data_IF_927317943406
#
_entry.id   IF_927317943406
#
_cell.length_a   1.000
_cell.length_b   1.000
_cell.length_c   1.000
_cell.angle_alpha   90.00
_cell.angle_beta   90.00
_cell.angle_gamma   90.00
#
_symmetry.space_group_name_H-M   'P 1'
#
loop_
_entity.id
_entity.type
_entity.pdbx_description
1 polymer ?
#
# COMPACT_ATOMS: atom_id res chain seq x y z
N UNK A 1 26.63 19.68 -58.34
CA UNK A 1 25.92 19.30 -57.04
C UNK A 1 26.96 18.00 -56.45
N UNK A 2 27.62 18.31 -55.44
CA UNK A 2 28.53 17.71 -54.20
C UNK A 2 27.19 17.07 -53.47
N UNK A 3 27.20 15.51 -53.56
CA UNK A 3 26.90 14.68 -52.94
C UNK A 3 27.32 15.06 -51.28
N UNK A 4 26.59 15.89 -50.53
CA UNK A 4 27.03 15.87 -48.93
C UNK A 4 26.28 14.44 -48.24
N UNK A 5 27.90 13.57 -48.21
CA UNK A 5 27.63 12.27 -47.59
C UNK A 5 27.67 12.81 -45.62
N UNK A 6 26.08 12.71 -45.48
CA UNK A 6 25.77 12.72 -43.90
C UNK A 6 25.96 11.92 -42.99
N UNK A 7 27.45 11.50 -42.45
CA UNK A 7 27.36 10.59 -41.36
C UNK A 7 27.17 11.44 -40.22
N UNK A 8 25.97 10.55 -39.70
CA UNK A 8 25.48 11.21 -38.00
C UNK A 8 25.67 10.09 -36.86
N UNK A 9 27.10 10.48 -36.30
CA UNK A 9 27.24 9.52 -35.32
C UNK A 9 27.05 10.04 -33.94
N UNK A 10 26.43 9.49 -33.41
CA UNK A 10 26.14 9.35 -31.74
C UNK A 10 27.24 8.54 -30.77
N UNK A 11 27.81 9.32 -30.30
CA UNK A 11 29.10 8.87 -29.28
C UNK A 11 28.19 8.35 -27.54
N UNK A 12 28.48 7.26 -26.96
CA UNK A 12 28.37 7.06 -25.71
C UNK A 12 29.45 7.43 -24.91
N UNK A 13 29.39 7.93 -23.86
CA UNK A 13 30.66 8.23 -22.83
C UNK A 13 29.86 7.39 -21.66
N UNK A 14 30.57 6.59 -21.01
CA UNK A 14 30.09 5.87 -19.71
C UNK A 14 31.13 5.76 -18.91
N UNK A 15 31.26 6.78 -18.16
CA UNK A 15 32.27 7.23 -16.41
C UNK A 15 31.79 6.06 -15.64
N UNK A 16 32.84 5.08 -14.93
CA UNK A 16 32.65 4.68 -14.00
C UNK A 16 34.27 4.73 -13.08
N UNK A 17 34.21 4.34 -11.63
CA UNK A 17 34.96 4.30 -11.25
C UNK A 17 36.99 4.32 -11.27
N UNK A 18 37.09 3.30 -12.31
CA UNK A 18 38.45 3.15 -13.29
C UNK A 18 38.43 4.07 -14.18
N UNK A 19 37.58 4.98 -14.83
CA UNK A 19 38.06 5.49 -16.08
C UNK A 19 36.92 6.19 -17.11
N UNK A 20 36.76 7.05 -18.21
CA UNK A 20 35.72 7.12 -19.23
C UNK A 20 36.56 6.27 -20.58
N UNK A 21 35.44 5.16 -20.67
CA UNK A 21 34.91 4.58 -21.32
C UNK A 21 34.33 5.39 -22.90
N UNK A 22 34.80 5.45 -24.06
CA UNK A 22 34.33 5.69 -24.96
C UNK A 22 33.99 4.70 -26.60
N UNK A 23 32.89 4.54 -26.60
CA UNK A 23 32.71 3.49 -27.64
C UNK A 23 31.85 3.88 -28.67
N UNK A 24 31.41 4.03 -30.05
CA UNK A 24 30.37 3.80 -30.85
C UNK A 24 29.72 3.02 -30.94
N UNK A 25 28.52 3.48 -30.91
CA UNK A 25 27.53 2.56 -31.34
C UNK A 25 26.92 2.06 -32.55
N UNK A 26 26.07 0.39 -32.73
CA UNK A 26 25.85 0.45 -34.05
C UNK A 26 25.14 1.63 -34.91
N UNK A 27 24.39 1.24 -36.05
CA UNK A 27 24.08 2.99 -37.15
C UNK A 27 22.25 2.13 -36.54
N UNK A 28 21.97 2.82 -36.47
CA UNK A 28 20.38 2.67 -36.33
C UNK A 28 20.16 2.92 -34.65
N UNK A 29 20.97 2.89 -34.05
CA UNK A 29 20.20 2.97 -32.17
C UNK A 29 20.71 3.98 -31.66
N UNK A 30 20.15 5.01 -31.43
CA UNK A 30 20.57 6.20 -30.48
C UNK A 30 20.17 6.10 -29.17
N UNK A 31 21.14 6.40 -28.03
CA UNK A 31 20.68 6.46 -26.53
C UNK A 31 20.21 7.62 -26.36
N UNK A 32 18.87 7.87 -25.90
CA UNK A 32 18.92 8.91 -25.03
C UNK A 32 19.03 8.40 -23.60
N UNK A 33 20.26 9.00 -23.59
CA UNK A 33 20.89 9.28 -21.49
C UNK A 33 19.96 10.45 -21.11
N UNK A 34 18.91 9.96 -20.48
CA UNK A 34 18.29 10.85 -19.71
C UNK A 34 19.49 10.90 -18.18
N UNK A 35 19.74 12.38 -18.26
CA UNK A 35 20.72 12.48 -16.92
C UNK A 35 20.25 12.72 -15.98
N UNK A 36 20.96 11.36 -15.25
CA UNK A 36 20.70 11.64 -13.74
C UNK A 36 21.15 13.08 -13.46
N UNK A 37 20.81 13.95 -12.43
CA UNK A 37 21.07 15.38 -11.65
C UNK A 37 22.52 15.24 -11.32
N UNK A 38 23.59 15.50 -11.96
CA UNK A 38 25.10 15.82 -11.67
C UNK A 38 25.18 16.89 -10.53
N UNK A 39 25.35 16.61 -9.33
CA UNK A 39 25.21 17.50 -8.06
C UNK A 39 26.44 17.80 -8.30
N UNK A 40 27.41 17.91 -8.50
CA UNK A 40 28.80 18.70 -8.52
C UNK A 40 28.87 19.86 -8.61
N UNK A 41 29.26 21.19 -8.05
CA UNK A 41 29.48 22.53 -8.08
C UNK A 41 29.27 23.11 -9.13
N UNK A 42 28.79 23.85 -9.74
CA UNK A 42 29.65 24.71 -11.12
C UNK A 42 31.26 25.34 -11.42
N UNK A 43 31.63 25.33 -9.95
CA UNK A 43 33.23 25.59 -10.02
C UNK A 43 34.13 23.90 -9.93
N UNK A 44 33.78 23.19 -10.13
CA UNK A 44 33.90 21.62 -10.01
C UNK A 44 33.86 21.71 -11.33
N UNK A 45 33.01 21.65 -12.05
CA UNK A 45 33.05 21.61 -13.61
C UNK A 45 34.15 22.57 -14.24
N UNK A 46 34.27 23.47 -13.91
CA UNK A 46 35.08 24.26 -14.95
C UNK A 46 37.01 23.85 -15.01
N UNK A 47 36.97 23.18 -14.13
CA UNK A 47 38.16 22.69 -13.55
C UNK A 47 38.85 21.20 -14.33
N UNK A 48 37.63 20.76 -14.83
CA UNK A 48 37.65 19.38 -15.35
C UNK A 48 38.42 19.32 -17.05
N UNK A 49 39.33 18.90 -17.15
CA UNK A 49 40.42 18.79 -18.64
C UNK A 49 39.85 18.20 -19.44
N UNK A 50 38.67 17.30 -19.26
CA UNK A 50 37.92 16.15 -20.06
C UNK A 50 36.94 17.62 -20.97
N UNK A 51 36.36 18.11 -20.47
CA UNK A 51 35.10 18.72 -20.11
C UNK A 51 35.02 19.70 -21.32
N UNK A 52 36.51 20.43 -21.75
CA UNK A 52 36.58 21.50 -23.14
C UNK A 52 36.80 20.24 -24.56
N UNK A 53 36.57 19.40 -24.46
CA UNK A 53 37.10 18.30 -26.10
C UNK A 53 35.82 18.61 -26.84
N UNK A 54 34.68 18.46 -26.36
CA UNK A 54 33.26 17.52 -26.72
C UNK A 54 32.53 19.14 -27.23
N UNK A 55 32.49 19.65 -28.25
CA UNK A 55 31.28 20.74 -28.77
C UNK A 55 29.74 19.80 -28.53
N UNK A 56 29.00 20.48 -27.31
CA UNK A 56 27.82 20.38 -26.71
C UNK A 56 26.31 20.49 -27.35
N UNK A 57 26.91 21.05 -28.97
CA UNK A 57 25.83 21.01 -29.95
C UNK A 57 25.53 19.96 -30.16
N UNK A 58 24.96 19.14 -30.42
CA UNK A 58 24.29 17.64 -31.23
C UNK A 58 23.52 16.75 -30.63
N UNK A 59 22.48 17.48 -29.28
CA UNK A 59 21.72 16.25 -29.08
C UNK A 59 20.07 16.40 -29.87
N UNK A 60 20.58 15.56 -30.91
CA UNK A 60 19.40 15.19 -31.49
C UNK A 60 18.63 14.38 -30.97
N UNK A 61 17.01 14.46 -30.66
CA UNK A 61 16.18 13.62 -30.29
C UNK A 61 16.22 12.37 -31.59
N UNK A 62 15.63 10.98 -31.33
CA UNK A 62 15.49 10.19 -32.27
C UNK A 62 14.04 9.86 -32.22
N UNK A 63 13.47 9.15 -33.25
CA UNK A 63 12.05 8.77 -33.24
C UNK A 63 11.56 7.34 -32.66
N UNK A 64 12.47 6.66 -32.29
CA UNK A 64 12.40 5.96 -32.05
C UNK A 64 12.78 5.51 -30.51
N UNK A 65 11.85 5.42 -29.19
CA UNK A 65 12.43 4.67 -27.94
C UNK A 65 12.38 3.60 -27.64
N UNK A 66 13.29 3.27 -27.60
CA UNK A 66 14.08 2.00 -27.24
C UNK A 66 14.37 1.70 -25.48
N UNK A 67 14.11 0.81 -24.66
CA UNK A 67 14.47 0.70 -23.07
C UNK A 67 15.79 0.23 -23.40
N UNK A 68 16.83 0.44 -22.57
CA UNK A 68 17.91 -0.17 -21.79
C UNK A 68 17.10 -1.20 -20.98
N UNK A 69 17.38 -2.40 -21.33
CA UNK A 69 17.33 -3.32 -20.31
C UNK A 69 18.57 -3.81 -18.88
N UNK A 70 19.72 -3.62 -19.97
CA UNK A 70 21.03 -4.16 -19.25
C UNK A 70 21.84 -4.17 -20.35
N UNK A 71 23.11 -3.84 -19.60
CA UNK A 71 24.39 -3.82 -20.34
C UNK A 71 25.48 -4.26 -19.24
N UNK A 72 25.92 -5.14 -20.08
CA UNK A 72 26.84 -6.53 -19.33
C UNK A 72 28.16 -6.41 -20.09
N UNK A 73 29.37 -6.35 -19.31
CA UNK A 73 30.64 -6.44 -19.95
C UNK A 73 31.22 -8.21 -19.36
N UNK A 74 32.14 -8.76 -20.20
CA UNK A 74 32.23 -10.20 -19.71
C UNK A 74 33.82 -10.39 -20.74
N UNK A 75 34.59 -10.07 -19.85
CA UNK A 75 36.07 -10.38 -21.00
C UNK A 75 36.00 -9.22 -21.68
N UNK A 76 36.38 -9.49 -23.54
CA UNK A 76 36.46 -8.55 -24.45
C UNK A 76 34.98 -7.80 -24.78
N UNK A 77 34.10 -9.02 -24.37
CA UNK A 77 32.82 -8.82 -25.24
C UNK A 77 31.14 -7.71 -24.25
N UNK A 78 31.00 -7.19 -25.10
CA UNK A 78 29.92 -6.08 -24.44
C UNK A 78 28.88 -6.76 -25.02
N UNK A 79 28.21 -6.81 -23.71
CA UNK A 79 26.69 -7.49 -24.49
C UNK A 79 25.22 -5.94 -24.08
N UNK A 80 24.64 -5.65 -25.34
CA UNK A 80 23.60 -4.86 -24.95
C UNK A 80 22.28 -5.25 -25.02
N UNK A 81 21.91 -5.51 -23.83
CA UNK A 81 19.81 -6.08 -23.95
C UNK A 81 19.40 -4.85 -24.05
N UNK A 82 18.20 -4.66 -25.10
CA UNK A 82 17.31 -3.40 -25.85
C UNK A 82 16.09 -4.24 -25.91
N UNK A 83 15.03 -3.35 -25.47
CA UNK A 83 13.57 -3.95 -25.25
C UNK A 83 13.27 -3.43 -26.47
N UNK A 84 12.81 -3.70 -27.09
CA UNK A 84 11.99 -3.40 -28.34
C UNK A 84 10.42 -3.19 -28.09
N UNK A 85 9.70 -2.00 -27.35
CA UNK A 85 8.64 -1.98 -27.26
C UNK A 85 7.31 -2.31 -28.39
N UNK A 86 7.66 -1.59 -29.37
CA UNK A 86 7.20 -1.87 -30.49
C UNK A 86 6.56 -2.71 -30.85
N UNK A 87 7.30 -3.92 -31.08
CA UNK A 87 7.76 -4.81 -31.66
C UNK A 87 7.64 -6.49 -30.43
N UNK A 88 7.20 -6.04 -28.96
CA UNK A 88 7.59 -7.04 -28.23
C UNK A 88 8.81 -8.30 -28.25
N UNK A 89 9.58 -7.19 -28.39
CA UNK A 89 11.16 -8.25 -28.74
C UNK A 89 12.26 -7.89 -27.87
N UNK A 90 13.25 -8.51 -27.52
CA UNK A 90 14.41 -7.98 -26.89
C UNK A 90 15.20 -8.50 -27.84
N UNK A 91 16.25 -7.46 -28.30
CA UNK A 91 17.06 -7.41 -28.87
C UNK A 91 18.45 -7.61 -28.16
N UNK A 92 19.22 -8.55 -28.32
CA UNK A 92 20.71 -8.60 -28.04
C UNK A 92 22.07 -7.94 -28.92
N UNK A 93 22.63 -7.05 -28.54
CA UNK A 93 23.57 -6.60 -29.61
C UNK A 93 25.03 -6.60 -29.02
N UNK A 94 26.52 -7.47 -29.86
CA UNK A 94 27.49 -7.51 -28.97
C UNK A 94 28.36 -6.93 -29.23
N UNK A 95 29.52 -6.41 -28.85
CA UNK A 95 30.37 -6.04 -29.26
C UNK A 95 31.90 -6.81 -28.67
N UNK A 96 32.76 -7.00 -30.27
CA UNK A 96 33.87 -8.16 -30.07
C UNK A 96 34.68 -6.97 -31.18
N UNK A 97 35.95 -6.84 -29.97
CA UNK A 97 36.92 -6.38 -30.79
C UNK A 97 36.52 -4.80 -31.15
N UNK A 98 35.73 -4.15 -30.24
CA UNK A 98 35.66 -2.39 -30.74
C UNK A 98 34.38 -2.53 -31.72
N UNK A 99 33.87 -3.73 -32.59
CA UNK A 99 32.49 -3.47 -33.47
C UNK A 99 31.32 -4.36 -33.13
N UNK A 100 30.39 -3.52 -32.63
CA UNK A 100 28.82 -3.78 -32.27
C UNK A 100 28.77 -4.70 -33.40
N UNK A 101 27.55 -5.98 -33.39
CA UNK A 101 27.02 -6.37 -34.16
C UNK A 101 25.99 -5.59 -35.24
N UNK A 102 26.32 -5.75 -36.31
CA UNK A 102 24.96 -4.87 -37.50
C UNK A 102 23.80 -5.49 -37.15
N UNK A 103 23.38 -6.56 -36.65
CA UNK A 103 22.08 -7.15 -36.97
C UNK A 103 21.77 -7.63 -35.78
N UNK A 104 21.11 -7.35 -34.47
CA UNK A 104 20.95 -7.97 -32.99
C UNK A 104 20.19 -8.88 -33.71
N UNK A 105 20.71 -10.22 -32.29
CA UNK A 105 19.73 -11.21 -32.41
C UNK A 105 18.81 -11.22 -31.42
N UNK A 106 17.24 -11.32 -31.96
CA UNK A 106 16.27 -10.99 -31.75
C UNK A 106 15.70 -11.74 -31.52
N UNK A 107 14.97 -11.79 -29.77
CA UNK A 107 14.17 -13.03 -29.37
C UNK A 107 12.75 -11.97 -29.01
N UNK A 108 11.64 -13.33 -29.73
CA UNK A 108 10.54 -13.07 -28.99
C UNK A 108 10.02 -13.65 -27.84
N UNK A 109 8.89 -12.93 -27.17
CA UNK A 109 8.83 -13.53 -25.96
C UNK A 109 7.63 -14.98 -25.97
N UNK A 110 7.87 -15.52 -27.00
CA UNK A 110 7.13 -16.71 -26.90
C UNK A 110 8.50 -17.51 -27.50
N UNK A 111 9.28 -17.54 -27.64
CA UNK A 111 10.73 -17.92 -27.82
C UNK A 111 11.54 -18.38 -25.89
N UNK A 112 10.95 -17.44 -25.44
CA UNK A 112 11.07 -17.34 -24.12
C UNK A 112 9.93 -18.63 -23.60
N UNK A 113 10.65 -19.89 -23.20
CA UNK A 113 9.84 -20.38 -22.89
C UNK A 113 9.56 -20.54 -20.87
N UNK A 114 8.74 -20.07 -20.85
CA UNK A 114 8.71 -20.08 -19.23
C UNK A 114 7.96 -21.38 -18.67
N UNK A 115 8.50 -22.18 -17.81
CA UNK A 115 8.10 -23.37 -17.25
C UNK A 115 7.37 -23.45 -15.99
N UNK A 116 6.03 -23.39 -16.09
CA UNK A 116 5.45 -22.90 -14.88
C UNK A 116 5.94 -23.05 -13.15
N UNK A 117 5.44 -22.34 -11.99
CA UNK A 117 5.70 -22.32 -11.15
C UNK A 117 6.68 -21.49 -10.24
N UNK A 118 7.83 -21.59 -11.17
CA UNK A 118 9.20 -20.75 -10.85
C UNK A 118 9.98 -20.53 -11.73
N UNK A 119 8.93 -19.58 -12.73
CA UNK A 119 9.52 -19.05 -13.91
C UNK A 119 11.00 -19.36 -14.73
N UNK A 120 11.18 -20.12 -14.56
CA UNK A 120 13.16 -20.30 -15.30
C UNK A 120 12.55 -19.85 -17.34
N UNK A 121 13.03 -18.94 -17.85
CA UNK A 121 13.20 -18.71 -19.03
C UNK A 121 14.39 -18.76 -19.93
N UNK A 122 15.12 -19.84 -20.20
CA UNK A 122 15.77 -20.26 -20.94
C UNK A 122 16.08 -19.47 -22.40
N UNK A 123 17.23 -18.43 -22.82
CA UNK A 123 17.03 -18.34 -23.64
C UNK A 123 19.01 -18.82 -23.99
N UNK A 124 18.48 -19.83 -25.06
CA UNK A 124 19.75 -21.05 -25.47
C UNK A 124 20.35 -20.34 -27.12
N UNK A 125 21.46 -19.75 -27.11
CA UNK A 125 22.21 -19.44 -28.42
C UNK A 125 22.03 -20.49 -29.38
N UNK A 126 22.00 -20.02 -31.06
CA UNK A 126 22.22 -20.97 -31.95
C UNK A 126 23.36 -21.93 -31.81
N UNK A 127 24.20 -21.53 -31.11
CA UNK A 127 25.33 -22.50 -31.17
C UNK A 127 25.66 -23.62 -29.77
N UNK A 128 24.40 -23.30 -29.04
CA UNK A 128 24.42 -24.55 -28.05
C UNK A 128 25.19 -23.94 -26.79
N UNK A 129 26.18 -22.93 -26.81
CA UNK A 129 27.37 -22.77 -25.92
C UNK A 129 26.98 -21.78 -24.58
N UNK A 130 26.15 -20.72 -24.98
CA UNK A 130 25.69 -19.62 -24.14
C UNK A 130 24.33 -20.17 -23.48
N UNK A 131 23.68 -19.98 -22.72
CA UNK A 131 22.30 -20.22 -22.40
C UNK A 131 22.27 -19.38 -21.27
N UNK A 132 21.11 -18.17 -20.90
CA UNK A 132 21.19 -17.42 -20.21
C UNK A 132 19.47 -18.07 -19.61
N UNK A 133 19.75 -18.19 -18.02
CA UNK A 133 18.39 -18.43 -17.39
C UNK A 133 17.71 -17.68 -16.55
N UNK A 134 16.49 -16.60 -16.97
CA UNK A 134 16.15 -15.87 -15.94
C UNK A 134 15.47 -17.17 -15.16
N UNK A 135 15.51 -16.72 -13.77
CA UNK A 135 14.89 -17.65 -12.72
C UNK A 135 14.08 -16.65 -11.93
N UNK A 136 12.97 -16.66 -11.14
CA UNK A 136 12.05 -16.00 -10.19
C UNK A 136 12.47 -17.00 -9.33
N UNK A 137 12.70 -16.14 -7.85
CA UNK A 137 12.96 -16.30 -6.37
C UNK A 137 11.28 -16.30 -5.96
N UNK A 138 11.07 -17.38 -5.06
CA UNK A 138 9.61 -17.06 -4.05
C UNK A 138 9.47 -16.00 -3.88
N UNK A 139 10.08 -14.98 -3.44
CA UNK A 139 9.60 -13.72 -3.28
C UNK A 139 9.31 -12.70 -4.42
N UNK A 140 9.83 -13.26 -5.69
CA UNK A 140 9.40 -12.48 -6.63
C UNK A 140 10.44 -11.57 -7.33
N UNK A 141 11.48 -11.59 -6.81
CA UNK A 141 12.48 -11.03 -7.21
C UNK A 141 13.50 -12.03 -8.85
N UNK A 142 13.74 -11.09 -9.90
CA UNK A 142 14.16 -11.66 -11.11
C UNK A 142 15.70 -11.89 -11.07
N UNK A 143 16.35 -13.05 -11.28
CA UNK A 143 17.47 -13.47 -10.82
C UNK A 143 18.31 -13.78 -12.87
N UNK A 144 18.93 -12.95 -13.13
CA UNK A 144 19.34 -13.74 -14.25
C UNK A 144 20.52 -14.17 -14.11
N UNK A 145 20.52 -15.87 -14.09
CA UNK A 145 22.07 -16.19 -14.56
C UNK A 145 22.48 -16.84 -15.86
N UNK A 146 23.97 -16.46 -16.21
CA UNK A 146 24.63 -16.87 -17.77
C UNK A 146 25.54 -18.44 -17.14
N UNK A 147 25.24 -19.38 -18.21
CA UNK A 147 25.20 -20.76 -18.62
C UNK A 147 26.51 -20.44 -19.64
N UNK A 148 27.95 -20.73 -19.57
CA UNK A 148 28.56 -20.72 -20.65
C UNK A 148 29.72 -21.78 -20.34
N UNK A 149 29.02 -22.92 -21.82
CA UNK A 149 29.81 -24.17 -22.09
C UNK A 149 29.71 -25.17 -20.56
N UNK A 150 28.24 -25.26 -20.06
CA UNK A 150 28.08 -25.90 -19.21
C UNK A 150 28.57 -25.35 -17.25
N UNK A 151 28.97 -24.26 -17.05
CA UNK A 151 29.56 -23.71 -15.91
C UNK A 151 28.32 -22.49 -16.07
N UNK A 152 28.13 -22.59 -14.36
CA UNK A 152 26.87 -21.16 -14.05
C UNK A 152 27.92 -20.05 -13.68
N UNK A 153 27.66 -19.02 -14.31
CA UNK A 153 27.83 -17.81 -13.43
C UNK A 153 26.98 -16.92 -12.30
N UNK A 154 27.80 -16.34 -11.67
CA UNK A 154 26.96 -15.66 -10.67
C UNK A 154 25.72 -15.12 -11.12
N UNK A 155 24.83 -15.19 -10.24
CA UNK A 155 23.30 -14.50 -10.22
C UNK A 155 23.47 -13.33 -10.40
N UNK A 156 23.29 -12.61 -11.20
CA UNK A 156 22.85 -11.05 -11.14
C UNK A 156 21.48 -10.93 -10.62
N UNK A 157 20.62 -10.13 -9.92
CA UNK A 157 19.60 -9.69 -9.52
C UNK A 157 19.38 -8.94 -10.13
N UNK A 158 18.14 -8.58 -10.92
CA UNK A 158 17.56 -7.54 -11.72
C UNK A 158 16.69 -7.00 -10.93
N UNK A 159 16.41 -5.86 -11.05
CA UNK A 159 15.94 -4.91 -10.10
C UNK A 159 14.82 -5.42 -9.30
N UNK A 160 14.43 -5.57 -7.84
CA UNK A 160 13.51 -5.56 -7.43
C UNK A 160 11.62 -5.09 -7.81
N UNK A 161 11.20 -6.18 -7.70
CA UNK A 161 9.13 -5.94 -8.11
C UNK A 161 8.91 -5.21 -6.79
N UNK A 162 9.22 -5.54 -5.65
CA UNK A 162 8.94 -5.14 -4.43
C UNK A 162 9.27 -3.44 -4.19
N UNK A 163 10.12 -2.74 -5.20
CA UNK A 163 10.36 -1.80 -5.43
C UNK A 163 9.22 -1.12 -6.52
N UNK A 164 8.37 -1.68 -6.90
CA UNK A 164 6.69 -1.30 -7.14
C UNK A 164 6.12 -0.27 -6.09
N UNK A 165 5.88 0.88 -6.42
CA UNK A 165 5.06 1.77 -5.66
C UNK A 165 3.70 1.21 -4.90
N UNK A 166 3.25 0.54 -5.86
CA UNK A 166 1.67 0.10 -5.86
C UNK A 166 2.16 -1.30 -5.05
N UNK A 167 3.22 -1.84 -4.93
CA UNK A 167 2.94 -2.88 -3.45
C UNK A 167 3.21 -2.69 -2.53
N UNK A 168 3.89 -1.25 -2.08
CA UNK A 168 4.31 -0.32 -1.14
C UNK A 168 3.31 0.34 -0.34
N UNK A 169 2.61 0.74 -2.01
CA UNK A 169 1.05 1.35 -1.08
C UNK A 169 0.28 0.67 -0.95
N UNK A 170 -0.11 -0.56 -1.07
CA UNK A 170 -1.08 -1.70 -0.61
C UNK A 170 -0.89 -2.13 0.99
N UNK A 171 0.80 -2.61 1.27
CA UNK A 171 1.13 -1.98 2.58
C UNK A 171 0.78 -1.34 3.21
N UNK A 172 1.24 -0.03 2.91
CA UNK A 172 1.18 1.32 3.52
C UNK A 172 -0.22 1.92 3.71
N UNK A 173 -1.31 1.71 3.03
CA UNK A 173 -2.49 1.87 3.08
C UNK A 173 -3.26 1.39 4.24
N UNK A 174 -3.03 0.19 4.87
CA UNK A 174 -4.09 -0.48 6.13
C UNK A 174 -3.26 0.24 7.27
N UNK A 175 -1.93 0.48 7.31
CA UNK A 175 -1.33 0.98 8.35
C UNK A 175 -1.26 2.14 8.37
N UNK A 176 -1.25 2.67 7.63
CA UNK A 176 -1.73 4.24 7.79
C UNK A 176 -2.89 4.79 7.96
N UNK A 177 -4.34 3.56 7.78
CA UNK A 177 -5.50 4.29 8.19
C UNK A 177 -5.64 3.42 9.60
N UNK A 178 -4.58 2.28 10.25
CA UNK A 178 -4.81 2.17 11.18
C UNK A 178 -4.02 3.53 12.62
N UNK A 179 -3.17 3.88 12.01
CA UNK A 179 -2.42 4.93 12.78
C UNK A 179 -3.76 6.35 12.71
N UNK A 180 -3.68 6.47 11.73
CA UNK A 180 -4.85 7.23 11.34
C UNK A 180 -6.56 7.29 12.55
N UNK A 181 -6.69 6.38 12.40
CA UNK A 181 -7.85 5.75 13.51
C UNK A 181 -7.40 5.59 15.07
N UNK A 182 -6.36 5.56 15.31
CA UNK A 182 -5.74 5.58 16.87
C UNK A 182 -5.38 7.39 17.10
N UNK A 183 -4.94 7.77 16.12
CA UNK A 183 -4.53 9.33 16.54
C UNK A 183 -5.72 9.72 16.56
N UNK A 184 -6.67 9.74 15.65
CA UNK A 184 -8.39 10.37 16.07
C UNK A 184 -9.15 9.87 17.22
N UNK A 185 -8.71 8.28 17.77
CA UNK A 185 -9.37 8.19 19.15
C UNK A 185 -8.47 8.77 20.35
N UNK A 186 -7.14 9.06 19.90
CA UNK A 186 -6.45 9.86 21.19
C UNK A 186 -6.61 11.12 21.24
N UNK A 187 -6.78 11.97 20.02
CA UNK A 187 -7.61 13.01 20.13
C UNK A 187 -9.05 13.13 20.52
N UNK A 188 -9.67 12.05 20.17
CA UNK A 188 -11.21 12.22 21.29
C UNK A 188 -10.76 12.20 22.22
N UNK A 189 -10.09 11.23 22.63
CA UNK A 189 -9.94 11.18 24.75
C UNK A 189 -9.56 12.20 24.92
N UNK A 190 -8.69 13.25 24.72
CA UNK A 190 -8.05 14.06 24.86
C UNK A 190 -8.89 15.55 25.03
N UNK A 191 -9.80 15.58 23.83
CA UNK A 191 -11.32 16.51 24.00
C UNK A 191 -12.28 16.46 24.39
N UNK A 192 -12.52 14.98 25.01
CA UNK A 192 -13.44 14.30 26.23
C UNK A 192 -12.84 14.68 27.76
N UNK A 193 -11.64 14.78 27.36
CA UNK A 193 -11.03 14.48 28.79
C UNK A 193 -10.71 15.94 29.16
N UNK A 194 -10.87 16.73 28.46
CA UNK A 194 -10.88 18.58 28.58
C UNK A 194 -12.50 19.15 28.75
N UNK A 195 -12.89 18.59 28.38
CA UNK A 195 -14.79 18.76 27.99
C UNK A 195 -15.19 18.22 29.86
N UNK A 196 -14.79 17.28 29.86
CA UNK A 196 -15.03 16.27 31.25
C UNK A 196 -14.99 17.20 32.23
N UNK A 197 -13.62 17.80 32.59
CA UNK A 197 -13.20 18.75 33.45
C UNK A 197 -13.51 19.68 33.53
N UNK A 198 -14.62 20.13 33.49
CA UNK A 198 -15.81 21.27 33.13
C UNK A 198 -17.29 21.00 34.37
N UNK A 199 -17.48 19.99 34.53
CA UNK A 199 -18.64 19.68 35.59
C UNK A 199 -19.80 19.15 35.32
N UNK A 200 -19.49 17.65 35.06
CA UNK A 200 -20.98 16.87 35.48
C UNK A 200 -21.50 16.22 36.87
N UNK A 201 -22.44 16.60 37.36
CA UNK A 201 -22.74 16.02 38.58
C UNK A 201 -23.00 14.35 38.19
N UNK A 202 -22.38 14.11 39.66
CA UNK A 202 -22.02 12.44 39.60
C UNK A 202 -23.03 11.46 39.85
N UNK A 203 -24.47 12.41 40.62
CA UNK A 203 -25.32 11.89 41.28
C UNK A 203 -26.84 12.08 41.36
N UNK A 204 -27.45 11.58 40.65
CA UNK A 204 -28.83 11.61 40.81
C UNK A 204 -30.13 10.96 41.41
N UNK A 205 -30.87 11.61 41.83
CA UNK A 205 -31.50 11.02 43.22
C UNK A 205 -32.77 11.04 42.38
N UNK A 206 -33.75 9.39 42.52
CA UNK A 206 -34.85 9.27 42.36
C UNK A 206 -35.58 8.43 43.41
N UNK A 207 -36.44 9.61 43.68
CA UNK A 207 -37.42 9.01 44.82
C UNK A 207 -36.19 9.11 45.80
N UNK A 208 -36.50 7.84 46.60
CA UNK A 208 -35.62 6.70 47.34
C UNK A 208 -34.34 6.49 46.98
N UNK A 209 -33.69 6.21 45.46
CA UNK A 209 -32.64 5.90 45.36
C UNK A 209 -31.77 6.99 45.10
N UNK A 210 -30.11 6.61 45.47
CA UNK A 210 -29.34 7.27 44.89
C UNK A 210 -28.46 6.73 43.52
N UNK A 211 -28.41 6.83 42.28
CA UNK A 211 -28.01 6.29 41.63
C UNK A 211 -26.74 7.24 41.40
N UNK A 212 -25.43 6.96 41.47
CA UNK A 212 -24.22 6.79 40.61
C UNK A 212 -24.08 6.93 38.93
N UNK A 213 -24.00 7.94 38.39
CA UNK A 213 -23.97 7.96 36.96
C UNK A 213 -22.36 7.75 36.90
N UNK A 214 -22.54 6.99 35.65
CA UNK A 214 -21.40 6.37 35.00
C UNK A 214 -20.43 7.62 34.58
N UNK A 215 -19.27 8.09 34.86
CA UNK A 215 -18.11 8.95 34.31
C UNK A 215 -17.94 8.78 33.07
N UNK A 216 -17.84 9.93 32.19
CA UNK A 216 -17.83 10.48 30.85
C UNK A 216 -16.31 9.26 30.52
N UNK A 217 -15.70 9.30 30.97
CA UNK A 217 -14.35 7.97 30.62
C UNK A 217 -14.20 6.83 31.01
N UNK A 218 -15.31 6.10 31.94
CA UNK A 218 -16.03 4.95 31.71
C UNK A 218 -16.48 4.50 30.25
N UNK A 219 -17.25 5.03 30.10
CA UNK A 219 -18.62 5.75 29.20
C UNK A 219 -17.43 5.55 27.49
N UNK A 220 -16.87 6.17 27.59
CA UNK A 220 -15.59 6.09 26.54
C UNK A 220 -14.99 5.53 26.10
N UNK A 221 -13.98 4.71 27.10
CA UNK A 221 -13.10 3.71 27.49
C UNK A 221 -14.20 2.26 26.99
N UNK A 222 -15.58 2.23 27.65
CA UNK A 222 -16.26 0.99 27.39
C UNK A 222 -16.63 1.01 25.87
N UNK A 223 -16.82 1.99 25.26
CA UNK A 223 -17.17 2.14 23.53
C UNK A 223 -15.54 1.86 22.86
N UNK A 224 -14.69 2.53 23.78
CA UNK A 224 -13.22 1.86 22.59
C UNK A 224 -13.36 0.22 22.90
N UNK A 225 -13.57 -0.18 23.56
CA UNK A 225 -13.52 -1.80 24.07
C UNK A 225 -14.67 -2.44 23.33
N UNK A 226 -15.71 -2.29 23.18
CA UNK A 226 -16.48 -2.29 21.96
C UNK A 226 -16.70 -2.09 20.84
N UNK A 227 -15.30 -1.28 20.38
CA UNK A 227 -15.48 -0.99 19.03
C UNK A 227 -14.03 -1.64 18.58
N UNK A 228 -13.05 -2.20 19.30
CA UNK A 228 -12.12 -2.65 19.30
C UNK A 228 -12.68 -4.31 19.17
N UNK A 229 -13.70 -4.54 20.09
CA UNK A 229 -14.53 -6.08 19.73
C UNK A 229 -14.84 -6.10 18.99
N UNK A 230 -15.70 -4.96 18.20
CA UNK A 230 -16.11 -5.25 16.73
C UNK A 230 -15.40 -5.17 15.69
N UNK A 231 -14.19 -4.54 15.58
CA UNK A 231 -13.27 -4.16 14.91
C UNK A 231 -12.07 -5.28 14.15
N UNK A 232 -11.43 -5.60 15.41
CA UNK A 232 -10.65 -6.32 15.33
C UNK A 232 -10.77 -7.84 14.27
N UNK A 233 -12.06 -8.39 14.61
CA UNK A 233 -11.83 -9.65 13.57
C UNK A 233 -11.95 -9.29 12.15
N UNK A 234 -12.45 -8.09 12.02
CA UNK A 234 -12.74 -7.52 10.49
C UNK A 234 -11.25 -7.05 9.77
N UNK A 235 -10.54 -6.83 10.99
CA UNK A 235 -8.74 -6.04 10.51
C UNK A 235 -8.22 -7.09 10.86
N UNK A 236 -8.72 -8.47 11.40
CA UNK A 236 -7.43 -9.78 11.11
C UNK A 236 -8.09 -10.96 9.79
N UNK A 237 -9.48 -10.62 9.20
CA UNK A 237 -9.84 -11.26 8.25
C UNK A 237 -9.56 -10.37 6.98
N UNK A 238 -8.89 -8.94 7.33
CA UNK A 238 -8.59 -8.00 6.25
C UNK A 238 -6.97 -8.46 6.17
N UNK A 239 -6.15 -8.70 6.88
CA UNK A 239 -4.87 -9.03 6.35
C UNK A 239 -4.89 -10.71 6.33
N UNK A 240 -5.62 -11.49 6.70
CA UNK A 240 -5.72 -13.11 6.27
C UNK A 240 -6.14 -13.22 4.79
N UNK A 241 -7.14 -11.81 4.32
CA UNK A 241 -7.52 -11.93 2.82
C UNK A 241 -6.29 -11.89 2.11
N UNK A 242 -5.48 -10.65 2.57
CA UNK A 242 -4.89 -10.36 2.01
C UNK A 242 -3.69 -11.06 1.81
N UNK A 243 -2.80 -11.91 3.26
CA UNK A 243 -1.74 -12.64 3.17
C UNK A 243 -1.99 -14.05 1.97
N UNK A 244 -2.98 -14.27 2.25
CA UNK A 244 -3.63 -15.64 1.16
C UNK A 244 -4.00 -15.20 -0.19
N UNK A 245 -4.19 -13.94 -0.71
CA UNK A 245 -4.13 -13.46 -2.00
C UNK A 245 -3.29 -13.79 -2.47
N UNK A 246 -2.69 -14.69 -3.35
CA UNK A 246 -1.40 -14.92 -4.49
C UNK A 246 -1.23 -13.47 -5.26
N UNK A 247 -0.30 -12.60 -4.37
CA UNK A 247 -0.02 -11.36 -4.51
C UNK A 247 0.26 -11.58 -6.25
N UNK A 248 1.07 -12.48 -6.46
CA UNK A 248 1.23 -13.10 -8.20
C UNK A 248 -0.14 -13.12 -9.52
N UNK A 249 -1.12 -14.05 -8.56
CA UNK A 249 -2.47 -13.58 -9.52
C UNK A 249 -3.08 -12.30 -9.33
N UNK A 250 -2.85 -11.61 -8.46
CA UNK A 250 -3.19 -10.35 -8.19
C UNK A 250 -3.06 -9.31 -9.51
N UNK A 251 -1.35 -9.26 -9.44
CA UNK A 251 -0.54 -8.50 -10.25
C UNK A 251 -0.81 -8.67 -11.53
N UNK A 252 -0.47 -9.89 -12.05
CA UNK A 252 -1.14 -10.21 -13.71
C UNK A 252 -2.45 -9.83 -14.13
N UNK A 253 -3.55 -10.12 -13.30
CA UNK A 253 -4.98 -9.52 -13.68
C UNK A 253 -5.16 -8.29 -13.12
N UNK A 254 -4.43 -7.35 -12.49
CA UNK A 254 -4.03 -6.02 -12.51
C UNK A 254 -3.34 -5.57 -14.23
N UNK A 255 -2.58 -6.19 -14.33
CA UNK A 255 -1.88 -5.84 -16.10
C UNK A 255 -3.05 -6.28 -17.06
N UNK A 256 -3.78 -7.33 -17.49
CA UNK A 256 -4.75 -7.29 -18.35
C UNK A 256 -6.24 -6.29 -18.30
N UNK A 257 -6.05 -5.25 -17.70
CA UNK A 257 -7.06 -4.43 -17.51
C UNK A 257 -8.47 -5.21 -17.10
N UNK A 258 -8.25 -5.68 -16.20
CA UNK A 258 -9.27 -6.27 -15.58
C UNK A 258 -10.09 -5.10 -14.78
N UNK A 259 -10.37 -4.17 -14.98
CA UNK A 259 -11.22 -3.16 -14.02
C UNK A 259 -12.53 -3.42 -13.28
N UNK A 260 -12.73 -4.98 -14.05
CA UNK A 260 -14.02 -5.40 -13.85
C UNK A 260 -13.85 -7.02 -12.37
N UNK A 261 -12.67 -6.88 -12.53
CA UNK A 261 -12.19 -8.13 -11.43
C UNK A 261 -11.65 -7.58 -10.05
N UNK A 262 -11.03 -5.82 -10.31
CA UNK A 262 -10.74 -5.19 -9.22
C UNK A 262 -12.31 -4.38 -8.42
N UNK A 263 -13.21 -4.34 -9.59
CA UNK A 263 -14.27 -3.87 -8.84
C UNK A 263 -15.16 -5.09 -8.37
N UNK A 264 -15.21 -5.80 -8.56
CA UNK A 264 -16.20 -7.56 -8.15
C UNK A 264 -15.52 -7.65 -6.65
N UNK A 265 -14.09 -7.50 -6.39
CA UNK A 265 -13.36 -7.66 -5.06
C UNK A 265 -13.56 -6.84 -4.13
N UNK A 266 -13.62 -5.62 -4.39
CA UNK A 266 -14.12 -4.38 -3.53
C UNK A 266 -15.98 -4.54 -3.39
N UNK A 267 -16.64 -4.90 -4.20
CA UNK A 267 -18.06 -5.32 -4.16
C UNK A 267 -18.28 -6.43 -3.02
N UNK A 268 -17.27 -7.89 -3.08
CA UNK A 268 -17.79 -8.46 -2.59
C UNK A 268 -17.07 -8.06 -0.78
N UNK A 269 -15.61 -7.82 -1.07
CA UNK A 269 -15.32 -7.49 0.29
C UNK A 269 -16.07 -6.31 1.44
N UNK A 270 -16.87 -5.35 0.38
CA UNK A 270 -17.87 -4.49 0.85
C UNK A 270 -19.37 -5.02 1.22
N UNK A 271 -19.65 -5.79 0.52
CA UNK A 271 -20.70 -6.54 1.01
C UNK A 271 -20.54 -7.47 2.45
N UNK A 272 -19.10 -8.39 2.47
CA UNK A 272 -18.95 -9.03 3.72
C UNK A 272 -18.80 -8.34 4.98
N UNK A 273 -18.27 -7.31 5.00
CA UNK A 273 -18.20 -6.64 6.19
C UNK A 273 -19.23 -5.73 6.30
N UNK A 274 -19.84 -5.20 5.72
CA UNK A 274 -21.20 -4.72 5.54
C UNK A 274 -22.17 -6.17 6.28
N UNK A 275 -22.41 -7.18 5.68
CA UNK A 275 -22.95 -8.31 6.54
C UNK A 275 -22.67 -8.47 8.17
N UNK A 276 -21.38 -8.63 8.36
CA UNK A 276 -20.31 -8.58 9.40
C UNK A 276 -21.03 -7.79 10.52
N UNK A 277 -20.89 -6.19 9.82
CA UNK A 277 -20.77 -4.96 10.83
C UNK A 277 -21.99 -4.89 11.08
N UNK A 278 -22.94 -5.31 10.12
CA UNK A 278 -24.80 -5.25 10.73
C UNK A 278 -24.80 -6.60 11.50
N UNK A 279 -24.61 -7.65 11.40
CA UNK A 279 -24.65 -8.50 12.21
C UNK A 279 -24.21 -7.99 14.20
N UNK A 280 -23.17 -7.98 14.16
CA UNK A 280 -22.42 -7.53 15.29
C UNK A 280 -23.25 -6.05 15.71
N UNK A 281 -23.40 -5.26 15.65
CA UNK A 281 -23.91 -3.99 15.50
C UNK A 281 -25.52 -4.77 16.20
N UNK A 282 -26.61 -5.85 15.39
CA UNK A 282 -27.34 -6.34 15.73
C UNK A 282 -27.46 -7.45 16.31
N UNK A 283 -26.26 -7.82 17.35
CA UNK A 283 -25.87 -8.38 18.44
C UNK A 283 -25.89 -7.61 19.49
N UNK A 284 -25.11 -6.59 19.40
CA UNK A 284 -25.03 -5.56 20.21
C UNK A 284 -26.41 -4.87 20.87
N UNK A 285 -27.10 -4.48 19.99
CA UNK A 285 -28.77 -4.06 20.06
C UNK A 285 -29.57 -4.79 21.23
N UNK A 286 -29.68 -6.13 20.74
CA UNK A 286 -29.59 -7.67 21.55
C UNK A 286 -29.24 -7.72 22.39
N UNK A 287 -28.23 -7.92 22.94
CA UNK A 287 -27.38 -8.21 23.96
C UNK A 287 -27.79 -6.72 25.31
N UNK A 288 -27.46 -5.77 24.59
CA UNK A 288 -27.71 -3.97 25.24
C UNK A 288 -29.19 -4.36 25.94
N UNK A 289 -30.24 -4.83 24.88
CA UNK A 289 -31.71 -4.46 24.63
C UNK A 289 -32.19 -5.76 26.22
N UNK A 290 -31.76 -6.82 26.73
CA UNK A 290 -31.45 -7.57 27.18
C UNK A 290 -31.32 -7.64 28.19
N UNK A 291 -29.96 -7.18 28.51
CA UNK A 291 -29.34 -7.08 29.50
C UNK A 291 -28.81 -5.71 30.12
N UNK A 292 -28.73 -4.69 29.38
CA UNK A 292 -28.65 -3.46 29.49
C UNK A 292 -27.33 -2.86 29.67
N UNK A 293 -26.47 -3.71 28.86
CA UNK A 293 -24.83 -4.01 28.81
C UNK A 293 -24.41 -4.39 27.71
N UNK A 294 -23.15 -3.69 26.88
CA UNK A 294 -22.18 -4.06 25.49
C UNK A 294 -21.21 -4.56 26.79
N UNK A 295 -20.31 -5.65 25.86
CA UNK A 295 -19.72 -6.51 26.51
C UNK A 295 -18.29 -5.29 27.33
N UNK A 296 -17.79 -4.24 26.18
CA UNK A 296 -17.12 -3.17 26.91
C UNK A 296 -17.50 -2.63 28.23
N UNK A 297 -18.66 -2.06 28.10
CA UNK A 297 -19.81 -1.68 29.47
C UNK A 297 -19.61 -2.44 30.55
N UNK A 298 -19.75 -3.73 30.31
CA UNK A 298 -19.78 -5.04 31.35
C UNK A 298 -18.58 -5.35 32.30
N UNK A 299 -17.10 -4.83 31.11
CA UNK A 299 -15.97 -4.58 31.83
C UNK A 299 -15.30 -3.33 32.76
N UNK A 300 -16.71 -2.36 32.04
CA UNK A 300 -16.01 -1.20 33.31
C UNK A 300 -17.30 -1.16 34.32
N UNK A 301 -18.07 -2.46 34.72
CA UNK A 301 -19.69 -2.40 35.46
C UNK A 301 -20.16 -1.34 35.08
N UNK A 302 -21.12 -0.62 33.87
CA UNK A 302 -21.74 0.21 33.29
C UNK A 302 -23.50 -0.87 33.09
N UNK A 303 -24.26 0.10 33.26
CA UNK A 303 -25.70 -0.51 32.59
C UNK A 303 -26.12 0.83 32.59
N UNK A 304 -26.87 0.27 31.44
CA UNK A 304 -27.83 1.37 30.74
C UNK A 304 -29.62 1.31 30.79
N UNK A 305 -29.96 2.35 31.74
CA UNK A 305 -31.55 1.74 32.46
C UNK A 305 -32.26 2.76 32.10
N UNK A 306 -33.31 2.33 31.97
CA UNK A 306 -34.15 3.43 31.68
C UNK A 306 -34.63 4.74 32.32
N UNK A 307 -35.25 5.98 32.36
CA UNK A 307 -35.43 6.93 33.36
C UNK A 307 -35.62 6.74 34.34
N UNK A 308 -36.56 5.15 34.73
CA UNK A 308 -37.25 4.69 35.45
C UNK A 308 -36.64 3.69 36.16
N UNK A 309 -35.43 3.84 35.89
CA UNK A 309 -34.70 2.66 36.36
C UNK A 309 -34.83 0.91 36.21
N UNK A 310 -36.06 0.90 34.97
CA UNK A 310 -36.06 -0.42 33.94
C UNK A 310 -34.72 -0.71 33.47
N UNK A 311 -34.80 -2.18 32.77
CA UNK A 311 -33.68 -2.49 32.19
C UNK A 311 -34.25 -1.63 30.21
N UNK A 312 -33.25 -1.12 29.76
CA UNK A 312 -33.51 -0.80 28.54
C UNK A 312 -34.13 -1.81 27.46
N UNK A 313 -35.34 -1.58 26.82
CA UNK A 313 -35.85 -3.04 26.03
C UNK A 313 -35.13 -2.78 24.83
N UNK A 314 -35.63 -3.76 24.02
CA UNK A 314 -34.60 -4.14 22.74
C UNK A 314 -35.29 -2.51 22.27
N UNK A 315 -36.59 -1.86 21.81
CA UNK A 315 -36.66 -0.88 21.31
C UNK A 315 -36.06 0.57 21.63
N UNK A 316 -35.88 0.66 22.64
CA UNK A 316 -35.13 1.89 23.12
C UNK A 316 -33.92 1.73 22.88
N UNK A 317 -33.04 0.35 22.88
CA UNK A 317 -31.25 -0.06 22.34
C UNK A 317 -31.26 0.37 20.67
N UNK A 318 -32.54 -0.29 20.13
CA UNK A 318 -32.89 -0.10 18.46
C UNK A 318 -33.05 1.79 18.18
N UNK A 319 -33.74 2.14 18.69
CA UNK A 319 -33.68 3.97 18.96
C UNK A 319 -31.94 4.38 18.76
N UNK A 320 -31.87 4.20 20.24
CA UNK A 320 -30.15 4.64 20.59
C UNK A 320 -29.33 4.29 19.56
N UNK A 321 -29.17 3.10 19.17
CA UNK A 321 -28.50 2.78 18.35
C UNK A 321 -28.15 3.20 16.79
N UNK A 322 -29.90 3.54 16.27
CA UNK A 322 -30.19 4.06 15.13
C UNK A 322 -30.01 5.76 15.25
N UNK A 323 -29.92 6.35 16.87
CA UNK A 323 -29.25 7.90 16.55
C UNK A 323 -27.67 7.92 16.54
N UNK A 324 -26.77 6.41 16.47
CA UNK A 324 -25.35 6.59 16.14
C UNK A 324 -24.68 7.65 15.04
N UNK A 325 -25.60 7.42 14.14
CA UNK A 325 -25.09 7.99 13.17
C UNK A 325 -24.81 10.00 13.29
N UNK A 326 -26.11 10.34 13.86
CA UNK A 326 -26.05 11.75 14.74
C UNK A 326 -24.90 11.83 15.74
N UNK A 327 -24.94 11.07 16.27
CA UNK A 327 -23.62 11.41 17.34
C UNK A 327 -22.19 11.06 16.77
N UNK A 328 -21.93 10.57 16.17
CA UNK A 328 -20.77 10.18 15.15
C UNK A 328 -20.56 11.53 13.97
N UNK A 329 -21.39 12.22 13.76
CA UNK A 329 -21.21 13.69 13.00
C UNK A 329 -20.24 14.29 13.80
N UNK A 330 -19.02 14.79 12.90
CA UNK A 330 -17.90 15.78 13.18
C UNK A 330 -17.24 14.87 14.05
N UNK A 331 -16.71 13.82 13.60
CA UNK A 331 -15.89 12.87 14.19
C UNK A 331 -16.28 12.53 15.96
N UNK A 332 -17.46 12.71 16.05
CA UNK A 332 -18.26 12.46 17.21
C UNK A 332 -18.45 13.85 18.40
N UNK A 333 -18.02 14.86 17.41
CA UNK A 333 -18.36 16.16 18.60
C UNK A 333 -19.61 16.61 19.37
N UNK A 334 -20.74 15.86 18.02
CA UNK A 334 -22.22 16.45 18.20
C UNK A 334 -22.57 15.26 19.87
N UNK A 335 -22.19 14.05 19.93
CA UNK A 335 -21.97 13.37 21.03
C UNK A 335 -21.14 13.52 22.30
N UNK A 336 -19.97 14.70 21.86
CA UNK A 336 -19.37 15.16 23.73
C UNK A 336 -20.26 16.25 24.01
N UNK A 337 -20.41 17.74 22.75
CA UNK A 337 -21.12 18.88 22.66
C UNK A 337 -22.55 18.14 24.12
N UNK A 338 -23.44 17.09 23.27
CA UNK A 338 -24.28 17.09 23.76
C UNK A 338 -24.16 16.71 25.20
N UNK A 339 -23.20 15.53 25.38
CA UNK A 339 -22.67 15.32 26.51
C UNK A 339 -22.85 16.40 27.69
N UNK A 340 -22.05 16.98 27.15
CA UNK A 340 -20.98 18.22 27.68
C UNK A 340 -22.38 19.41 28.33
N UNK A 341 -23.48 19.62 27.46
CA UNK A 341 -24.49 20.42 27.76
C UNK A 341 -25.92 19.97 28.61
N UNK A 342 -25.43 18.59 29.14
CA UNK A 342 -26.72 17.97 29.97
C UNK A 342 -26.29 17.18 31.04
N UNK A 343 -26.94 18.09 32.63
CA UNK A 343 -26.74 17.54 33.92
C UNK A 343 -26.42 16.09 33.97
N UNK A 344 -27.17 15.22 32.97
CA UNK A 344 -26.75 13.43 33.05
C UNK A 344 -26.04 12.97 32.17
N UNK A 345 -25.18 14.20 31.52
CA UNK A 345 -24.32 13.28 30.68
C UNK A 345 -25.03 12.82 29.46
N UNK A 346 -25.88 12.73 28.78
CA UNK A 346 -26.42 12.21 27.98
C UNK A 346 -26.25 12.35 26.70
N UNK A 347 -25.58 11.34 25.66
CA UNK A 347 -25.89 11.40 24.57
C UNK A 347 -27.34 11.95 23.40
N UNK A 348 -27.39 12.20 22.09
CA UNK A 348 -28.50 12.27 21.11
C UNK A 348 -29.08 10.94 21.72
N UNK A 349 -28.63 10.17 21.21
CA UNK A 349 -29.17 8.46 21.13
C UNK A 349 -29.90 8.22 22.93
N UNK A 350 -29.29 9.26 23.91
CA UNK A 350 -29.85 8.67 25.10
C UNK A 350 -31.19 9.16 25.49
N UNK A 351 -30.79 10.53 25.01
CA UNK A 351 -32.04 11.76 25.18
C UNK A 351 -33.05 11.06 24.69
N UNK A 352 -33.32 10.61 23.39
CA UNK A 352 -34.60 10.36 22.48
C UNK A 352 -34.65 9.28 23.44
N UNK A 353 -34.14 8.32 23.57
CA UNK A 353 -34.36 6.71 24.10
C UNK A 353 -35.20 7.37 25.48
N UNK A 354 -34.58 8.24 26.27
CA UNK A 354 -35.60 8.53 27.80
C UNK A 354 -33.51 7.64 28.73
N UNK A 355 -32.62 7.65 28.60
CA UNK A 355 -31.89 5.86 29.57
C UNK A 355 -30.86 7.16 29.80
N UNK A 356 -30.30 6.23 30.98
CA UNK A 356 -29.57 6.99 31.82
C UNK A 356 -28.40 5.90 32.02
N UNK A 357 -27.08 6.02 31.68
CA UNK A 357 -26.01 5.04 32.08
C UNK A 357 -25.32 5.34 33.52
N UNK A 358 -25.45 3.99 34.28
CA UNK A 358 -25.39 4.02 35.73
C UNK A 358 -23.89 3.08 35.44
N UNK A 359 -23.06 3.88 36.86
CA UNK A 359 -22.20 2.41 37.58
C UNK A 359 -23.10 1.39 38.02
N UNK A 360 -22.75 0.26 37.72
CA UNK A 360 -23.52 -0.93 38.77
C UNK A 360 -22.60 -0.92 39.85
N UNK A 361 -23.09 -0.59 41.14
CA UNK A 361 -22.35 -0.68 42.38
C UNK A 361 -22.08 -2.64 42.85
N UNK A 362 -21.32 -3.03 42.13
CA UNK A 362 -20.81 -4.13 42.68
C UNK A 362 -21.02 -4.36 44.36
N UNK A 363 -21.16 -4.53 44.98
CA UNK A 363 -21.38 -4.35 46.22
C UNK A 363 -22.90 -5.22 47.23
N UNK A 364 -22.55 -6.47 47.75
CA UNK A 364 -23.00 -7.34 48.78
C UNK A 364 -24.13 -7.27 48.68
N UNK A 365 -25.15 -8.10 48.26
CA UNK A 365 -26.21 -8.69 49.19
C UNK A 365 -25.88 -9.12 50.67
#
# INVERSE_FOLDING_TARGET
MSAIEKSSNLHIVIEYEGGVWHRRLPEGVSLILTRGIDQRSPEEKRNDPLSSQIPWNEVRSCEKTVDLLEFSIQGDECRLFVHDRHNARVLLYRNRNDKWSTSPVTFTYSELRFRGDNSIGVATEQDGKVSTIITRDSWGDLWLTHVVDGVKSDAVKIERLSNQPLVAMLFAMPAKALVTVIAMLVFYAWGVNFLVSRGCHTTLRLANTTVTLASIHSRVAAGVVDFVIICLPLFILSIYCFVTADIHTALDRLQENSHVWILNQFLWMFFYSGVYLSSAIMLLIVVEGKYGWTPGKHLFGLVTLSTTLRPCGFILSLVRTAALPIDALGFGAVCILTMASNEKCQRVGDLISGVVVVRRCFGRK
#
